data_IF_638389947940
#
_entry.id   IF_638389947940
#
_cell.length_a   1.000
_cell.length_b   1.000
_cell.length_c   1.000
_cell.angle_alpha   90.00
_cell.angle_beta   90.00
_cell.angle_gamma   90.00
#
_symmetry.space_group_name_H-M   'P 1'
#
loop_
_entity.id
_entity.type
_entity.pdbx_description
1 polymer ?
#
# COMPACT_ATOMS: atom_id res chain seq x y z
N UNK A 1 18.44 13.08 -15.69
CA UNK A 1 17.57 12.22 -14.85
C UNK A 1 17.76 12.42 -13.60
N UNK A 2 17.36 13.32 -12.83
CA UNK A 2 17.50 13.67 -11.43
C UNK A 2 17.89 12.81 -10.22
N UNK A 3 18.92 12.87 -9.70
CA UNK A 3 19.26 11.84 -8.58
C UNK A 3 18.20 12.24 -7.28
N UNK A 4 17.46 12.54 -7.24
CA UNK A 4 16.03 12.40 -6.13
C UNK A 4 14.78 11.20 -7.14
N UNK A 5 14.94 11.54 -8.58
CA UNK A 5 13.99 10.36 -9.10
C UNK A 5 14.72 9.23 -8.76
N UNK A 6 15.74 8.79 -9.32
CA UNK A 6 16.35 7.55 -8.77
C UNK A 6 16.23 7.20 -7.16
N UNK A 7 16.43 7.61 -6.34
CA UNK A 7 16.21 7.55 -4.95
C UNK A 7 14.99 7.20 -4.69
N UNK A 8 14.10 7.73 -5.69
CA UNK A 8 12.35 7.92 -5.19
C UNK A 8 12.03 5.96 -5.72
N UNK A 9 12.38 6.04 -6.90
CA UNK A 9 12.54 4.42 -7.63
C UNK A 9 12.60 3.74 -6.91
N UNK A 10 13.80 3.69 -6.05
CA UNK A 10 14.49 2.54 -5.14
C UNK A 10 13.92 1.89 -4.20
N UNK A 11 13.20 3.38 -3.23
CA UNK A 11 12.54 3.25 -2.30
C UNK A 11 11.25 2.46 -2.66
N UNK A 12 10.54 2.84 -3.54
CA UNK A 12 9.50 1.85 -4.36
C UNK A 12 9.55 0.45 -4.69
N UNK A 13 10.52 0.70 -5.12
CA UNK A 13 10.95 -1.17 -5.06
C UNK A 13 11.38 -1.97 -3.62
N UNK A 14 11.89 -1.01 -3.54
CA UNK A 14 12.25 -1.40 -1.92
C UNK A 14 10.73 -2.32 -1.14
N UNK A 15 9.44 -0.95 -1.21
CA UNK A 15 8.25 -1.27 -0.62
C UNK A 15 8.23 -2.42 -1.38
N UNK A 16 8.14 -2.39 -2.37
CA UNK A 16 7.27 -3.63 -3.34
C UNK A 16 7.96 -5.04 -2.67
N UNK A 17 9.14 -5.22 -3.02
CA UNK A 17 9.94 -6.28 -2.39
C UNK A 17 9.03 -6.81 -1.12
N UNK A 18 9.34 -5.79 -0.10
CA UNK A 18 8.41 -6.20 1.29
C UNK A 18 7.14 -6.52 1.24
N UNK A 19 6.24 -5.95 0.18
CA UNK A 19 5.06 -6.02 0.16
C UNK A 19 4.74 -7.87 -0.23
N UNK A 20 5.62 -7.91 -1.29
CA UNK A 20 5.41 -9.54 -1.97
C UNK A 20 6.28 -10.57 -0.82
N UNK A 21 6.53 -10.27 0.31
CA UNK A 21 7.13 -10.89 1.19
C UNK A 21 5.98 -11.63 1.86
N UNK A 22 5.66 -10.16 2.48
CA UNK A 22 4.61 -10.13 3.72
C UNK A 22 3.27 -10.90 3.22
N UNK A 23 3.05 -10.60 1.83
CA UNK A 23 1.62 -11.48 1.41
C UNK A 23 1.59 -12.85 1.30
N UNK A 24 2.97 -13.26 0.73
CA UNK A 24 2.98 -15.03 1.20
C UNK A 24 3.42 -15.48 2.64
N UNK A 25 3.89 -14.71 2.71
CA UNK A 25 4.64 -15.54 4.56
C UNK A 25 3.29 -15.61 5.34
N UNK A 26 2.10 -14.07 5.33
CA UNK A 26 1.19 -14.21 6.07
C UNK A 26 -0.20 -15.29 5.13
N UNK A 27 -0.03 -15.73 4.21
CA UNK A 27 -0.93 -16.10 3.27
C UNK A 27 -2.12 -14.96 3.20
N UNK A 28 -2.35 -13.86 2.72
CA UNK A 28 -2.86 -12.72 2.57
C UNK A 28 -3.37 -12.69 1.31
N UNK A 29 -5.14 -12.56 1.00
CA UNK A 29 -5.49 -12.61 -0.68
C UNK A 29 -4.43 -11.33 -0.79
N UNK A 30 -4.05 -10.19 -0.21
CA UNK A 30 -3.62 -8.99 -0.69
C UNK A 30 -3.07 -8.16 0.42
N UNK A 31 -1.99 -7.49 0.20
CA UNK A 31 -1.45 -6.42 0.93
C UNK A 31 -1.22 -5.12 0.78
N UNK A 32 -1.49 -4.06 1.15
CA UNK A 32 -1.92 -2.72 0.84
C UNK A 32 -1.24 -1.95 1.67
N UNK A 33 -0.41 -0.56 0.85
CA UNK A 33 -0.20 0.98 1.52
C UNK A 33 -0.66 1.86 1.28
N UNK A 34 -1.21 2.16 1.90
CA UNK A 34 -2.14 3.11 1.73
C UNK A 34 -1.70 4.64 2.69
N UNK A 35 -1.51 5.89 2.36
CA UNK A 35 -1.26 7.07 3.03
C UNK A 35 -2.04 7.74 3.83
N UNK A 36 -2.40 8.53 4.50
CA UNK A 36 -3.62 9.14 5.49
C UNK A 36 -4.37 9.83 5.03
N UNK A 37 -4.55 10.44 3.31
CA UNK A 37 -5.80 10.19 2.99
C UNK A 37 -6.45 9.13 2.11
N UNK A 38 -5.76 8.29 1.98
CA UNK A 38 -6.73 7.05 1.65
C UNK A 38 -5.92 6.54 0.33
N UNK A 39 -5.12 7.30 -0.37
CA UNK A 39 -5.03 7.01 -1.74
C UNK A 39 -3.28 5.75 -1.33
N UNK A 40 -3.70 4.74 -2.71
CA UNK A 40 -2.76 3.71 -3.04
C UNK A 40 -1.52 3.87 -3.15
N UNK A 41 -0.11 3.65 -2.11
CA UNK A 41 1.43 3.92 -2.64
C UNK A 41 1.50 2.55 -3.15
N UNK A 42 1.38 1.20 -2.56
CA UNK A 42 2.01 0.35 -2.96
C UNK A 42 1.08 -1.35 -2.60
N UNK A 43 0.91 -2.07 -3.66
CA UNK A 43 0.05 -3.28 -3.33
C UNK A 43 0.99 -4.64 -3.77
N UNK A 44 0.65 -5.47 -3.48
CA UNK A 44 1.05 -7.06 -3.81
C UNK A 44 -0.73 -7.74 -3.46
N UNK A 45 -0.54 -9.32 -4.38
CA UNK A 45 -1.59 -10.00 -4.28
C UNK A 45 -2.86 -9.35 -5.46
N UNK A 46 -3.74 -10.05 -5.13
CA UNK A 46 -5.09 -9.43 -5.85
C UNK A 46 -5.52 -8.23 -5.58
N UNK A 47 -5.46 -6.99 -6.18
CA UNK A 47 -5.44 -5.98 -6.11
C UNK A 47 -6.89 -5.20 -6.85
N UNK A 48 -7.26 -5.83 -7.90
CA UNK A 48 -8.24 -5.32 -8.68
C UNK A 48 -9.65 -5.54 -8.35
N UNK A 49 -9.36 -6.52 -6.99
CA UNK A 49 -10.56 -6.71 -6.51
C UNK A 49 -11.10 -5.58 -5.24
N UNK A 50 -10.46 -4.55 -5.23
CA UNK A 50 -10.30 -3.58 -3.85
C UNK A 50 -10.67 -2.63 -4.61
N UNK A 51 -11.58 -1.82 -4.52
CA UNK A 51 -11.93 -0.55 -4.73
C UNK A 51 -11.33 0.52 -3.73
N UNK A 52 -10.65 1.45 -4.50
CA UNK A 52 -9.94 3.04 -4.30
C UNK A 52 -11.12 3.88 -2.94
N UNK A 53 -12.04 3.71 -3.34
CA UNK A 53 -13.03 4.32 -2.48
C UNK A 53 -13.47 3.42 -1.32
N UNK A 54 -13.59 2.48 -1.70
CA UNK A 54 -13.31 1.24 0.05
C UNK A 54 -12.57 1.68 1.33
N UNK A 55 -10.84 1.96 0.32
CA UNK A 55 -9.89 1.60 1.14
C UNK A 55 -9.56 3.57 1.76
N UNK A 56 -10.28 4.68 1.16
CA UNK A 56 -10.25 5.54 1.83
C UNK A 56 -11.23 5.72 3.23
N UNK A 57 -12.65 4.99 2.69
CA UNK A 57 -13.07 4.93 3.50
C UNK A 57 -13.18 4.30 5.07
N UNK A 58 -13.03 2.76 4.75
CA UNK A 58 -11.99 2.05 5.94
C UNK A 58 -10.55 2.93 6.78
N UNK A 59 -10.35 3.68 6.26
CA UNK A 59 -8.93 4.23 6.71
C UNK A 59 -9.37 5.64 7.07
N UNK A 60 -10.46 6.04 6.57
CA UNK A 60 -11.39 7.13 7.52
C UNK A 60 -12.30 6.60 8.60
N UNK A 61 -12.44 5.63 8.40
CA UNK A 61 -13.48 4.87 9.60
C UNK A 61 -12.16 4.33 10.62
N UNK A 62 -11.39 3.77 10.92
CA UNK A 62 -10.17 3.32 11.77
C UNK A 62 -9.78 4.44 12.40
N UNK A 63 -9.08 5.43 11.69
CA UNK A 63 -8.51 6.71 12.23
C UNK A 63 -9.34 7.25 13.04
N UNK A 64 -10.81 7.37 12.85
CA UNK A 64 -11.59 7.75 13.56
C UNK A 64 -12.35 7.26 14.89
N UNK A 65 -11.80 5.57 14.65
CA UNK A 65 -12.28 4.66 15.81
C UNK A 65 -10.95 4.80 17.06
N UNK A 66 -9.77 5.16 16.75
CA UNK A 66 -8.71 5.43 16.77
C UNK A 66 -8.45 6.68 17.76
N UNK A 67 -9.15 7.39 17.46
CA UNK A 67 -9.41 9.10 18.25
C UNK A 67 -9.42 9.12 19.82
#
# INVERSE_FOLDING_TARGET
>A
MDSSDELMREAREKIQAILETLQRDARALTVLVVDKRGQLIASAGDVETVAESSLSSLVAGNVSATG
#
